data_IF_233527219264
#
_entry.id   IF_233527219264
#
_cell.length_a   1.000
_cell.length_b   1.000
_cell.length_c   1.000
_cell.angle_alpha   90.00
_cell.angle_beta   90.00
_cell.angle_gamma   90.00
#
_symmetry.space_group_name_H-M   'P 1'
#
loop_
_entity.id
_entity.type
_entity.pdbx_description
1 polymer ?
#
# COMPACT_ATOMS: atom_id res chain seq x y z
N UNK A 1 -1.00 12.10 9.80
CA UNK A 1 -1.93 12.66 10.41
C UNK A 1 -2.20 13.87 11.19
N UNK A 2 -2.95 14.27 11.96
CA UNK A 2 -3.20 15.46 12.40
C UNK A 2 -1.91 16.14 13.91
N UNK A 3 -1.16 15.04 13.78
CA UNK A 3 -0.75 14.87 15.06
C UNK A 3 1.22 15.06 14.67
N UNK A 4 1.79 14.51 13.36
CA UNK A 4 2.35 14.34 12.78
C UNK A 4 3.55 16.15 13.10
N UNK A 5 4.46 15.40 13.20
CA UNK A 5 5.52 16.70 13.56
C UNK A 5 6.39 16.72 12.23
N UNK A 6 6.35 18.04 11.38
CA UNK A 6 7.12 17.44 9.95
C UNK A 6 9.03 18.68 10.02
N UNK A 7 9.79 17.94 9.61
CA UNK A 7 10.63 18.88 9.26
C UNK A 7 11.39 19.38 7.96
N UNK A 8 10.21 18.92 6.87
CA UNK A 8 10.67 19.05 5.57
C UNK A 8 11.83 18.78 4.92
N UNK A 9 12.32 17.24 5.29
CA UNK A 9 13.25 16.69 4.65
C UNK A 9 12.52 15.88 3.70
N UNK A 10 13.62 15.47 2.46
CA UNK A 10 12.68 15.36 1.19
C UNK A 10 12.85 13.97 1.35
N UNK A 11 12.12 13.09 0.40
CA UNK A 11 12.16 12.00 0.23
C UNK A 11 13.66 11.17 -0.75
N UNK A 12 14.34 12.14 -1.63
CA UNK A 12 15.37 11.79 -1.92
C UNK A 12 16.41 11.57 -0.52
N UNK A 13 16.43 12.72 0.31
CA UNK A 13 17.35 12.62 1.31
C UNK A 13 17.43 11.80 2.24
N UNK A 14 15.76 11.14 2.55
CA UNK A 14 15.37 10.64 3.63
C UNK A 14 15.91 9.24 3.09
N UNK A 15 15.67 8.64 1.50
CA UNK A 15 16.51 7.52 1.12
C UNK A 15 18.08 7.28 1.14
N UNK A 16 18.58 8.15 1.29
CA UNK A 16 20.21 8.57 1.08
C UNK A 16 20.61 8.21 3.06
N UNK A 17 20.46 8.77 3.75
CA UNK A 17 20.18 8.29 5.25
C UNK A 17 19.67 6.78 5.66
N UNK A 18 18.44 6.33 5.42
CA UNK A 18 18.30 5.03 5.07
C UNK A 18 19.25 4.13 4.55
N UNK A 19 19.83 4.24 3.53
CA UNK A 19 20.62 3.41 2.68
C UNK A 19 21.93 3.58 3.56
N UNK A 20 22.26 4.75 3.58
CA UNK A 20 23.57 5.03 4.57
C UNK A 20 23.83 3.55 6.52
N UNK A 21 22.52 3.35 6.82
CA UNK A 21 22.94 3.19 8.06
C UNK A 21 21.86 1.82 8.00
N UNK A 22 21.17 1.17 7.06
CA UNK A 22 20.04 0.39 6.68
C UNK A 22 20.81 -1.39 7.49
N UNK A 23 22.53 -0.83 7.38
CA UNK A 23 23.19 -2.34 7.32
C UNK A 23 23.86 -3.03 9.16
N UNK A 24 23.73 -1.67 9.59
CA UNK A 24 24.24 -1.17 10.93
C UNK A 24 23.47 -1.30 12.14
N UNK A 25 22.10 -0.81 11.73
CA UNK A 25 21.55 -0.69 12.30
C UNK A 25 20.88 -2.18 13.61
N UNK A 26 20.70 -1.52 14.73
CA UNK A 26 19.83 -2.80 15.42
C UNK A 26 18.30 -2.59 15.31
N UNK A 27 17.77 -4.09 15.13
CA UNK A 27 16.03 -3.48 15.66
C UNK A 27 15.80 -2.94 17.06
N UNK A 28 15.99 -2.70 18.18
CA UNK A 28 16.15 -2.16 19.37
C UNK A 28 16.51 -0.68 19.02
N UNK A 29 17.52 0.09 18.20
CA UNK A 29 17.55 1.19 17.76
C UNK A 29 16.27 1.50 16.61
N UNK A 30 16.43 0.91 15.76
CA UNK A 30 15.14 0.49 14.33
C UNK A 30 13.27 1.05 15.07
N UNK A 31 13.33 0.14 16.29
CA UNK A 31 12.13 0.32 16.55
C UNK A 31 12.08 1.85 17.20
N UNK A 32 12.98 2.30 18.23
CA UNK A 32 13.07 3.69 18.43
C UNK A 32 12.79 4.90 17.52
N UNK A 33 13.37 4.61 16.19
CA UNK A 33 13.47 5.67 14.91
C UNK A 33 12.17 5.29 13.88
N UNK A 34 11.32 4.21 14.01
CA UNK A 34 10.23 3.84 13.33
C UNK A 34 8.91 4.30 14.61
N UNK A 35 9.18 4.57 15.83
CA UNK A 35 8.42 5.31 16.36
C UNK A 35 8.46 6.71 16.83
N UNK A 36 9.22 7.11 16.37
CA UNK A 36 9.62 9.05 16.47
C UNK A 36 8.45 9.64 16.17
N UNK A 37 8.29 10.91 17.11
CA UNK A 37 7.09 11.71 16.71
C UNK A 37 7.20 12.49 15.59
N UNK A 38 8.38 12.40 15.13
CA UNK A 38 9.00 13.40 13.75
C UNK A 38 8.42 12.52 12.62
N UNK A 39 7.79 12.72 11.72
CA UNK A 39 7.08 12.12 10.61
C UNK A 39 8.38 11.32 10.13
N UNK A 40 9.18 12.51 9.61
CA UNK A 40 10.38 11.91 8.25
C UNK A 40 11.25 11.01 8.98
N UNK A 41 11.36 11.16 10.28
CA UNK A 41 12.36 9.69 11.22
C UNK A 41 11.76 8.63 11.30
N UNK A 42 10.42 8.48 11.35
CA UNK A 42 9.63 7.36 10.88
C UNK A 42 9.76 6.73 9.94
N UNK A 43 9.24 7.72 8.09
CA UNK A 43 8.64 7.36 7.45
C UNK A 43 10.53 6.37 6.98
N UNK A 44 11.97 7.38 7.60
CA UNK A 44 13.55 6.53 7.44
C UNK A 44 13.66 5.52 7.93
N UNK A 45 12.73 5.08 9.04
CA UNK A 45 12.86 3.61 9.85
C UNK A 45 12.47 2.70 9.13
N UNK A 46 10.94 2.99 8.15
CA UNK A 46 10.04 2.06 7.53
C UNK A 46 10.91 1.94 6.10
N UNK A 47 11.24 2.72 5.75
CA UNK A 47 12.58 2.69 4.42
C UNK A 47 13.90 1.88 4.72
N UNK A 48 14.54 2.20 6.06
CA UNK A 48 15.34 1.15 6.51
C UNK A 48 15.18 -0.08 6.36
N UNK A 49 13.81 -0.36 7.29
CA UNK A 49 13.03 -1.71 7.06
C UNK A 49 12.91 -2.81 5.85
N UNK A 50 12.66 -1.67 4.80
CA UNK A 50 12.55 -1.97 3.72
C UNK A 50 13.60 -2.50 3.14
N UNK A 51 14.74 -2.02 3.10
CA UNK A 51 16.29 -2.17 2.42
C UNK A 51 16.79 -3.80 3.54
N UNK A 52 16.58 -3.83 4.67
CA UNK A 52 16.71 -4.46 5.08
C UNK A 52 16.19 -5.88 4.66
N UNK A 53 14.93 -5.64 4.42
CA UNK A 53 13.74 -7.04 4.10
C UNK A 53 14.24 -7.43 2.79
N UNK A 54 15.31 -6.35 1.49
CA UNK A 54 15.19 -7.02 0.26
C UNK A 54 16.70 -6.97 0.22
N UNK A 55 17.44 -7.11 1.58
CA UNK A 55 18.65 -8.34 1.67
C UNK A 55 18.96 -9.50 1.16
N UNK A 56 20.01 -9.83 0.42
CA UNK A 56 19.51 -11.55 -0.06
C UNK A 56 19.54 -12.53 1.21
N UNK A 57 20.18 -11.94 2.22
CA UNK A 57 20.70 -12.74 3.56
C UNK A 57 19.28 -12.48 4.32
N UNK A 58 18.36 -11.81 4.04
CA UNK A 58 17.43 -11.41 5.03
C UNK A 58 17.10 -12.12 6.31
N UNK A 59 16.40 -12.63 7.17
CA UNK A 59 15.19 -12.99 7.65
C UNK A 59 14.15 -12.04 7.76
N UNK A 60 13.65 -12.77 6.42
CA UNK A 60 12.17 -12.21 5.43
C UNK A 60 11.31 -12.23 7.13
N UNK A 61 11.12 -13.41 7.64
CA UNK A 61 9.81 -13.56 8.73
C UNK A 61 10.10 -12.69 10.08
N UNK A 62 11.16 -12.67 10.66
CA UNK A 62 11.88 -11.59 11.58
C UNK A 62 11.10 -10.16 10.95
N UNK A 63 11.90 -9.68 9.76
CA UNK A 63 11.26 -8.34 9.56
C UNK A 63 10.11 -8.11 8.58
N UNK A 64 9.08 -9.25 8.54
CA UNK A 64 8.08 -8.51 8.42
C UNK A 64 7.21 -9.08 9.92
N UNK A 65 7.33 -9.38 10.88
CA UNK A 65 6.97 -9.77 12.32
C UNK A 65 7.47 -8.16 13.02
N UNK A 66 8.92 -8.03 12.72
CA UNK A 66 9.02 -6.63 13.03
C UNK A 66 7.84 -5.20 12.87
N UNK A 67 7.49 -5.33 11.45
CA UNK A 67 6.46 -4.30 10.45
C UNK A 67 5.09 -4.26 10.98
N UNK A 68 4.55 -5.69 11.39
CA UNK A 68 3.46 -6.19 12.10
C UNK A 68 3.29 -5.33 13.54
N UNK A 69 4.64 -5.59 14.38
CA UNK A 69 4.50 -4.90 15.71
C UNK A 69 4.89 -3.89 16.16
N UNK A 70 5.31 -2.93 14.54
CA UNK A 70 4.97 -1.32 14.42
C UNK A 70 3.79 -1.04 13.58
N UNK A 71 3.17 -1.75 13.42
CA UNK A 71 2.45 -1.07 12.39
C UNK A 71 1.25 -0.27 13.03
N UNK A 72 1.24 0.19 13.89
CA UNK A 72 0.62 1.52 14.31
C UNK A 72 1.31 2.87 14.31
N UNK A 73 2.72 2.88 13.66
CA UNK A 73 3.43 3.33 13.59
C UNK A 73 3.40 4.29 12.34
N UNK A 74 2.74 3.22 11.18
CA UNK A 74 2.30 3.11 9.62
C UNK A 74 1.02 3.88 9.68
N UNK A 75 1.29 5.25 10.02
CA UNK A 75 0.10 6.36 10.54
C UNK A 75 0.29 7.41 9.40
N UNK A 76 0.62 7.09 7.99
CA UNK A 76 0.82 7.84 6.65
C UNK A 76 0.69 7.17 5.53
N UNK A 77 0.13 7.88 4.40
CA UNK A 77 -0.03 7.47 3.11
C UNK A 77 1.40 6.93 2.25
N UNK A 78 2.33 7.94 2.27
CA UNK A 78 3.50 7.72 2.10
C UNK A 78 4.66 6.70 2.58
N UNK A 79 4.21 6.50 3.81
CA UNK A 79 4.98 5.59 4.93
C UNK A 79 4.16 4.36 4.26
N UNK A 80 3.30 3.75 4.80
CA UNK A 80 1.89 3.29 3.82
C UNK A 80 2.96 2.39 2.20
N UNK A 81 2.57 3.30 1.48
CA UNK A 81 3.00 3.52 0.30
C UNK A 81 4.57 3.07 -0.55
N UNK A 82 5.35 3.63 0.87
CA UNK A 82 6.58 2.99 0.46
C UNK A 82 7.15 1.52 1.16
N UNK A 83 6.45 1.10 1.97
CA UNK A 83 6.70 -0.13 2.98
C UNK A 83 5.99 -0.91 3.02
N UNK A 84 4.16 -0.93 2.80
CA UNK A 84 3.55 -1.88 2.75
C UNK A 84 3.28 -3.24 1.82
N UNK A 85 3.90 -2.89 0.20
CA UNK A 85 3.88 -3.50 -0.76
C UNK A 85 5.31 -4.62 -0.53
N UNK A 86 6.15 -3.89 -0.10
CA UNK A 86 7.76 -4.27 -0.34
C UNK A 86 7.90 -5.50 0.69
N UNK A 87 7.32 -5.32 2.17
CA UNK A 87 7.54 -6.06 3.56
C UNK A 87 6.30 -7.09 3.81
N UNK A 88 4.72 -6.03 3.58
CA UNK A 88 3.75 -7.45 3.80
C UNK A 88 3.37 -8.01 2.47
N UNK A 89 3.23 -7.37 1.48
CA UNK A 89 2.93 -7.67 0.32
C UNK A 89 3.76 -8.82 -0.52
N UNK A 90 5.09 -8.52 -0.11
CA UNK A 90 6.18 -10.02 -0.90
C UNK A 90 5.86 -10.61 -0.14
N UNK A 91 5.82 -10.54 0.83
CA UNK A 91 6.38 -12.05 2.45
C UNK A 91 4.94 -12.58 1.60
N UNK A 92 3.62 -11.75 1.73
CA UNK A 92 2.71 -13.11 1.48
C UNK A 92 2.17 -13.60 0.00
N UNK A 93 3.01 -12.92 -0.89
CA UNK A 93 2.88 -13.75 -1.60
C UNK A 93 4.08 -15.15 -2.04
N UNK A 94 4.60 -15.04 -1.29
CA UNK A 94 5.52 -16.58 -0.48
C UNK A 94 4.99 -17.54 0.72
N UNK A 95 4.32 -16.83 0.92
CA UNK A 95 3.27 -17.38 2.45
C UNK A 95 1.81 -17.41 2.21
N UNK A 96 1.08 -17.65 1.29
CA UNK A 96 -0.01 -17.56 1.32
C UNK A 96 -1.30 -17.98 2.39
N UNK A 97 -0.93 -18.63 3.77
CA UNK A 97 -1.77 -18.68 4.88
C UNK A 97 -1.74 -17.72 5.72
N UNK A 98 -0.95 -16.14 5.00
CA UNK A 98 -0.82 -15.14 5.75
C UNK A 98 -1.67 -14.27 4.89
N UNK A 99 -2.42 -14.57 3.68
CA UNK A 99 -2.89 -13.40 3.01
C UNK A 99 -4.58 -13.26 4.00
N UNK A 100 -4.85 -13.97 4.97
CA UNK A 100 -6.11 -13.38 5.51
C UNK A 100 -6.14 -12.16 5.97
N UNK A 101 -4.89 -11.89 6.73
CA UNK A 101 -4.18 -10.69 7.26
C UNK A 101 -5.11 -9.58 6.57
N UNK A 102 -5.12 -9.34 5.50
CA UNK A 102 -5.40 -8.20 4.37
C UNK A 102 -6.79 -7.77 4.38
N UNK A 103 -7.88 -9.23 5.22
CA UNK A 103 -9.23 -9.20 5.18
C UNK A 103 -9.55 -8.44 6.86
N UNK A 104 -8.89 -9.03 7.82
CA UNK A 104 -8.99 -8.53 8.59
C UNK A 104 -8.55 -6.88 8.70
N UNK A 105 -7.43 -6.41 8.28
CA UNK A 105 -7.11 -5.29 8.23
C UNK A 105 -7.81 -4.12 7.29
N UNK A 106 -8.36 -4.32 5.98
CA UNK A 106 -9.20 -3.84 5.44
C UNK A 106 -10.44 -3.75 6.32
N UNK A 107 -10.66 -4.14 7.08
CA UNK A 107 -11.93 -3.75 8.56
C UNK A 107 -11.61 -3.41 9.28
N UNK A 108 -10.86 -3.23 9.71
CA UNK A 108 -10.32 -2.39 10.66
C UNK A 108 -10.45 -0.71 11.02
N UNK A 109 -11.01 -0.16 11.73
CA UNK A 109 -11.42 1.12 12.52
C UNK A 109 -10.28 2.14 12.09
N UNK A 110 -8.80 1.55 12.03
CA UNK A 110 -8.18 2.58 11.45
C UNK A 110 -7.55 3.02 10.01
N UNK A 111 -7.99 3.63 9.61
CA UNK A 111 -7.63 4.50 7.74
C UNK A 111 -6.48 3.57 7.84
N UNK A 112 -5.40 3.58 8.01
CA UNK A 112 -3.72 3.38 8.01
C UNK A 112 -3.88 1.62 7.83
N UNK A 113 -4.15 0.88 8.31
CA UNK A 113 -4.49 -0.19 8.50
C UNK A 113 -5.45 -0.50 7.15
N UNK A 114 -6.60 -0.15 7.05
CA UNK A 114 -7.44 -0.38 5.74
C UNK A 114 -6.39 0.17 4.69
N UNK A 115 -5.54 1.24 4.61
CA UNK A 115 -4.61 1.39 3.51
C UNK A 115 -3.71 0.45 3.41
N UNK A 116 -2.83 -0.27 4.30
CA UNK A 116 -2.33 -1.15 4.10
C UNK A 116 -2.81 -2.55 3.47
N UNK A 117 -3.96 -2.99 4.00
CA UNK A 117 -4.65 -3.88 3.32
C UNK A 117 -4.94 -4.07 1.69
N UNK A 118 -5.17 -2.51 0.91
CA UNK A 118 -4.88 -2.68 -0.50
C UNK A 118 -3.95 -2.58 -0.83
N UNK A 119 -2.89 -1.50 -0.35
CA UNK A 119 -1.52 -1.22 -1.13
C UNK A 119 -0.88 -2.11 -1.19
N UNK A 120 -0.78 -3.33 -0.14
CA UNK A 120 -0.02 -4.14 0.10
C UNK A 120 -0.14 -5.46 -0.96
N UNK A 121 -1.42 -5.29 -1.50
CA UNK A 121 -1.63 -6.35 -2.95
C UNK A 121 -0.99 -5.61 -3.90
N UNK A 122 -0.27 -4.51 -3.91
CA UNK A 122 0.38 -4.19 -5.16
C UNK A 122 1.84 -5.53 -5.66
N UNK A 123 2.21 -6.36 -4.90
CA UNK A 123 3.34 -7.06 -4.82
C UNK A 123 2.49 -8.53 -5.34
N UNK A 124 1.06 -8.77 -5.24
CA UNK A 124 0.36 -10.03 -5.61
C UNK A 124 0.06 -9.38 -7.41
N UNK A 125 -0.25 -8.03 -7.45
CA UNK A 125 -0.83 -7.31 -8.49
C UNK A 125 1.06 -7.68 -9.48
N UNK A 126 2.47 -7.74 -9.05
CA UNK A 126 3.28 -7.43 -9.91
C UNK A 126 3.44 -9.25 -10.22
N UNK A 127 3.02 -9.94 -9.83
CA UNK A 127 3.35 -11.76 -10.10
C UNK A 127 1.71 -11.94 -11.00
N UNK A 128 1.22 -10.59 -11.60
CA UNK A 128 -0.17 -11.15 -12.18
C UNK A 128 -1.26 -11.92 -11.40
N UNK A 129 -1.31 -12.21 -10.19
CA UNK A 129 -1.92 -12.80 -9.06
C UNK A 129 -3.16 -11.45 -8.71
N UNK A 130 -4.39 -11.21 -9.37
CA UNK A 130 -5.13 -10.36 -8.95
C UNK A 130 -6.42 -10.51 -8.22
N UNK A 131 -6.77 -11.84 -7.90
CA UNK A 131 -7.83 -12.22 -6.92
C UNK A 131 -7.70 -11.35 -5.44
N UNK A 132 -6.86 -11.11 -4.76
CA UNK A 132 -6.48 -10.98 -3.40
C UNK A 132 -6.99 -9.15 -3.65
N UNK A 133 -6.44 -8.36 -5.03
CA UNK A 133 -6.82 -6.73 -4.80
C UNK A 133 -8.48 -6.74 -5.10
N UNK A 134 -8.43 -7.60 -6.15
CA UNK A 134 -9.87 -7.48 -6.31
C UNK A 134 -11.16 -7.31 -5.34
N UNK A 135 -10.54 -8.29 -4.11
CA UNK A 135 -11.17 -8.87 -3.14
C UNK A 135 -11.19 -7.75 -2.21
N UNK A 136 -10.28 -7.06 -1.63
CA UNK A 136 -10.18 -6.29 -0.91
C UNK A 136 -10.29 -4.63 -1.61
N UNK A 137 -10.33 -4.82 -2.66
CA UNK A 137 -10.56 -3.61 -3.12
C UNK A 137 -12.22 -3.67 -3.53
N UNK A 138 -12.78 -4.61 -3.43
CA UNK A 138 -14.25 -4.50 -3.37
C UNK A 138 -14.37 -4.37 -2.30
N UNK A 139 -14.39 -4.87 -1.28
CA UNK A 139 -14.24 -4.69 0.59
C UNK A 139 -14.37 -3.12 0.69
N UNK A 140 -13.52 -2.44 0.03
CA UNK A 140 -13.27 -0.95 0.74
C UNK A 140 -13.99 -0.18 -0.67
N UNK A 141 -14.68 -0.22 -0.86
CA UNK A 141 -15.90 0.72 -2.08
C UNK A 141 -16.92 1.13 -1.42
N UNK A 142 -17.52 0.64 -0.32
CA UNK A 142 -18.12 1.73 0.80
C UNK A 142 -17.67 2.34 1.91
N UNK A 143 -15.46 2.56 1.79
CA UNK A 143 -15.35 3.48 2.22
C UNK A 143 -15.30 4.67 2.84
N UNK A 144 -15.18 5.83 3.69
CA UNK A 144 -15.67 7.33 3.38
C UNK A 144 -14.49 7.76 3.52
N UNK A 145 -13.46 7.50 3.33
CA UNK A 145 -12.23 8.37 3.35
C UNK A 145 -11.48 7.98 1.67
N UNK A 146 -11.51 9.73 1.55
CA UNK A 146 -10.84 9.83 -0.08
C UNK A 146 -9.56 8.87 -0.48
N UNK A 147 -8.33 8.87 0.75
CA UNK A 147 -7.18 8.36 0.77
C UNK A 147 -7.72 6.96 0.47
N UNK A 148 -8.24 5.94 0.71
CA UNK A 148 -8.34 4.95 0.86
C UNK A 148 -9.16 5.00 -0.97
N UNK A 149 -10.44 5.33 -1.43
CA UNK A 149 -10.64 5.78 -2.60
C UNK A 149 -9.59 5.59 -3.60
N UNK A 150 -8.66 6.65 -3.57
CA UNK A 150 -7.55 6.67 -4.03
C UNK A 150 -6.69 5.69 -4.21
N UNK A 151 -6.35 5.01 -3.18
CA UNK A 151 -5.57 3.77 -2.79
C UNK A 151 -6.65 2.99 -3.83
N UNK A 152 -7.59 2.21 -3.52
CA UNK A 152 -8.27 1.15 -4.33
C UNK A 152 -8.08 1.70 -5.66
N UNK A 153 -8.81 2.65 -6.30
CA UNK A 153 -8.03 3.60 -7.42
C UNK A 153 -6.81 3.08 -8.62
N UNK A 154 -5.68 3.67 -7.35
CA UNK A 154 -4.54 3.46 -7.82
C UNK A 154 -4.39 1.95 -8.62
N UNK A 155 -5.03 0.80 -7.38
CA UNK A 155 -4.67 -0.42 -7.39
C UNK A 155 -5.02 -1.10 -8.77
N UNK A 156 -6.56 -1.13 -8.82
CA UNK A 156 -6.90 -1.37 -10.22
C UNK A 156 -6.51 -0.77 -11.60
N UNK A 157 -6.05 0.86 -11.49
CA UNK A 157 -4.81 1.31 -12.41
C UNK A 157 -3.77 0.03 -12.72
N UNK A 158 -2.89 -0.03 -11.60
CA UNK A 158 -1.86 -1.48 -11.98
C UNK A 158 -2.40 -2.66 -12.14
N UNK A 159 -3.57 -3.15 -11.93
CA UNK A 159 -4.24 -4.61 -12.54
C UNK A 159 -4.78 -4.16 -13.99
N UNK A 160 -5.19 -2.82 -14.42
CA UNK A 160 -5.22 -2.02 -16.20
C UNK A 160 -4.02 -2.59 -16.80
N UNK A 161 -3.09 -1.61 -16.16
CA UNK A 161 -1.95 -2.17 -16.86
C UNK A 161 -0.94 -3.17 -17.43
N UNK A 162 -1.51 -4.39 -16.73
CA UNK A 162 -1.06 -5.78 -16.41
C UNK A 162 -1.97 -6.74 -17.21
N UNK A 163 -3.69 -6.53 -16.95
CA UNK A 163 -4.62 -6.69 -17.75
C UNK A 163 -5.91 -6.04 -17.83
N UNK A 164 -6.20 -5.38 -18.62
CA UNK A 164 -7.14 -4.63 -18.99
C UNK A 164 -8.65 -5.01 -18.99
N UNK A 165 -8.75 -6.51 -19.47
CA UNK A 165 -9.87 -7.31 -19.48
C UNK A 165 -10.14 -7.09 -17.77
N UNK A 166 -9.04 -8.23 -17.21
CA UNK A 166 -10.10 -8.35 -15.51
C UNK A 166 -9.87 -6.60 -14.84
N UNK A 167 -9.28 -5.49 -15.11
CA UNK A 167 -9.74 -4.20 -14.88
C UNK A 167 -11.22 -4.09 -15.12
N UNK A 168 -11.25 -3.92 -16.40
CA UNK A 168 -12.46 -3.21 -17.18
C UNK A 168 -13.72 -4.20 -16.38
N UNK A 169 -14.07 -5.55 -16.29
CA UNK A 169 -14.96 -6.30 -15.53
C UNK A 169 -15.18 -6.02 -14.31
N UNK A 170 -14.00 -5.93 -13.37
CA UNK A 170 -13.86 -5.11 -11.84
C UNK A 170 -14.56 -3.74 -12.01
N UNK A 171 -14.43 -2.46 -12.89
CA UNK A 171 -15.14 -1.68 -12.95
C UNK A 171 -16.65 -1.64 -13.31
N UNK A 172 -16.98 -2.52 -14.48
CA UNK A 172 -18.59 -2.60 -14.58
C UNK A 172 -19.40 -3.07 -13.97
N UNK A 173 -18.55 -4.00 -13.41
CA UNK A 173 -19.77 -5.29 -12.25
C UNK A 173 -19.83 -4.37 -10.53
N UNK A 174 -19.27 -2.66 -10.52
CA UNK A 174 -19.09 -2.62 -9.49
C UNK A 174 -19.36 -1.25 -9.61
N UNK A 175 -19.81 -0.54 -10.71
CA UNK A 175 -20.16 0.48 -10.93
C UNK A 175 -21.15 2.07 -10.01
N UNK A 176 -22.05 1.08 -9.90
CA UNK A 176 -22.87 1.88 -9.01
C UNK A 176 -22.55 1.79 -7.56
N UNK A 177 -21.42 1.15 -7.36
CA UNK A 177 -20.65 1.47 -5.60
C UNK A 177 -19.34 2.07 -6.06
N UNK A 178 -19.21 2.37 -6.96
CA UNK A 178 -17.68 2.76 -7.32
C UNK A 178 -18.07 4.48 -6.62
N UNK A 179 -17.08 4.72 -5.80
CA UNK A 179 -16.79 6.20 -5.32
C UNK A 179 -16.25 7.04 -6.55
N UNK A 180 -16.36 7.78 -7.07
CA UNK A 180 -15.75 9.15 -8.19
C UNK A 180 -14.80 8.90 -8.39
N UNK A 181 -13.93 9.14 -6.79
CA UNK A 181 -13.02 9.54 -6.74
C UNK A 181 -11.57 8.51 -7.24
N UNK A 182 -12.51 6.97 -6.67
CA UNK A 182 -11.76 5.64 -7.44
C UNK A 182 -12.00 5.33 -8.57
N UNK A 183 -13.12 5.79 -9.49
CA UNK A 183 -13.49 5.60 -10.69
C UNK A 183 -11.94 6.22 -11.75
N UNK A 184 -12.19 7.44 -11.11
CA UNK A 184 -11.01 8.85 -11.79
C UNK A 184 -9.35 8.02 -11.82
N UNK A 185 -8.94 7.74 -10.48
CA UNK A 185 -7.88 6.89 -10.52
C UNK A 185 -7.57 5.79 -11.20
N UNK A 186 -8.76 4.84 -11.13
CA UNK A 186 -8.47 3.66 -11.85
C UNK A 186 -8.43 3.88 -13.53
N UNK A 187 -8.75 4.68 -13.84
CA UNK A 187 -9.35 4.86 -15.39
C UNK A 187 -8.41 5.85 -16.10
N UNK A 188 -7.11 6.52 -15.23
CA UNK A 188 -6.13 7.62 -15.48
C UNK A 188 -5.34 6.75 -16.94
N UNK A 189 -5.33 5.53 -17.13
CA UNK A 189 -4.32 4.92 -18.04
C UNK A 189 -5.18 4.64 -19.73
N UNK A 190 -6.03 4.86 -19.04
CA UNK A 190 -7.52 4.54 -20.45
C UNK A 190 -7.61 5.98 -21.50
N UNK A 191 -7.56 5.41 -22.65
CA UNK A 191 -8.01 6.16 -23.66
C UNK A 191 -8.78 7.40 -23.27
N UNK A 192 -9.10 8.52 -23.89
CA UNK A 192 -9.60 9.71 -23.68
C UNK A 192 -11.39 9.33 -24.26
N UNK A 193 -11.59 8.78 -25.28
CA UNK A 193 -12.87 7.93 -25.82
C UNK A 193 -13.46 7.11 -24.60
N UNK A 194 -12.66 6.12 -24.84
CA UNK A 194 -13.04 5.31 -23.22
C UNK A 194 -13.30 5.94 -22.15
N UNK A 195 -12.38 6.60 -21.39
CA UNK A 195 -12.40 7.45 -20.08
C UNK A 195 -13.58 7.94 -20.11
N UNK A 196 -13.71 9.15 -21.12
CA UNK A 196 -15.58 9.42 -21.64
C UNK A 196 -16.29 9.11 -21.17
N UNK A 197 -16.35 7.32 -21.66
CA UNK A 197 -17.77 6.28 -21.36
C UNK A 197 -17.71 5.78 -20.03
N UNK A 198 -16.50 5.35 -19.24
CA UNK A 198 -16.80 5.30 -18.12
C UNK A 198 -17.17 5.96 -16.97
N UNK A 199 -16.62 7.46 -17.37
CA UNK A 199 -17.47 8.62 -16.32
C UNK A 199 -18.92 9.01 -16.52
N UNK A 200 -19.35 8.55 -17.66
CA UNK A 200 -20.87 9.04 -18.03
C UNK A 200 -21.66 7.22 -17.69
N UNK A 201 -20.87 6.26 -17.48
CA UNK A 201 -21.74 5.20 -17.58
C UNK A 201 -21.97 4.61 -18.88
N UNK A 202 -21.73 4.97 -19.75
CA UNK A 202 -22.03 4.14 -21.37
C UNK A 202 -20.61 3.03 -21.65
N UNK A 203 -20.63 2.18 -21.38
CA UNK A 203 -19.89 0.96 -22.10
C UNK A 203 -20.25 -0.43 -21.86
#
# INVERSE_FOLDING_TARGET
SEFDKFIGVTMPNIRKVAKKHYQNISNIELAKVTNHSIHEVRLCGFIITVYKYQKKDSDKHSIYSFYLNNLGSVNNWDIVDSSAPHILGDYMTQNPDKIELLDELSKSNNLWERRVSIIATLAFIKTNTFTPTLRIAKELLGDKQDLIHKAVGWMIREIYKRDERVAKVFLRENYTLLPRTTLRYAIERMGELERKKYLKGEF
#
